data_IF_849375564765
#
_entry.id   IF_849375564765
#
_cell.length_a   1.000
_cell.length_b   1.000
_cell.length_c   1.000
_cell.angle_alpha   90.00
_cell.angle_beta   90.00
_cell.angle_gamma   90.00
#
_symmetry.space_group_name_H-M   'P 1'
#
loop_
_entity.id
_entity.type
_entity.pdbx_description
1 polymer ?
#
# COMPACT_ATOMS: atom_id res chain seq x y z
N UNK A 1 -8.74 9.32 1.16
CA UNK A 1 -8.46 8.51 0.63
C UNK A 1 -10.04 8.04 -0.47
N UNK A 2 -10.68 7.40 0.95
CA UNK A 2 -12.18 7.01 0.33
C UNK A 2 -13.41 7.60 -0.03
N UNK A 3 -12.89 8.96 0.07
CA UNK A 3 -13.53 10.17 -0.43
C UNK A 3 -13.58 9.99 -1.44
N UNK A 4 -12.31 10.57 -1.89
CA UNK A 4 -12.23 10.59 -3.20
C UNK A 4 -12.29 9.73 -4.03
N UNK A 5 -12.43 8.66 -3.68
CA UNK A 5 -13.08 7.51 -4.73
C UNK A 5 -14.01 7.07 -5.08
N UNK A 6 -14.83 7.76 -4.00
CA UNK A 6 -16.32 7.70 -4.66
C UNK A 6 -16.67 8.39 -5.21
N UNK A 7 -15.98 9.98 -5.27
CA UNK A 7 -15.68 11.12 -6.44
C UNK A 7 -15.96 10.54 -7.40
N UNK A 8 -14.70 10.36 -7.47
CA UNK A 8 -14.14 9.50 -8.95
C UNK A 8 -14.76 8.16 -9.44
N UNK A 9 -15.15 7.43 -9.08
CA UNK A 9 -16.15 6.49 -8.91
C UNK A 9 -16.93 6.84 -10.86
N UNK A 10 -16.50 5.48 -11.66
CA UNK A 10 -16.76 5.55 -12.79
C UNK A 10 -15.91 6.34 -13.70
N UNK A 11 -15.10 7.43 -12.77
CA UNK A 11 -14.56 8.78 -13.82
C UNK A 11 -12.73 8.23 -14.07
N UNK A 12 -12.44 7.35 -13.45
CA UNK A 12 -11.17 6.68 -13.74
C UNK A 12 -11.22 5.09 -13.38
N UNK A 13 -10.14 4.32 -14.03
CA UNK A 13 -10.27 2.95 -13.92
C UNK A 13 -9.93 2.55 -12.93
N UNK A 14 -8.61 3.28 -11.95
CA UNK A 14 -8.24 2.35 -10.36
C UNK A 14 -7.66 3.93 -9.58
N UNK A 15 -7.73 3.55 -8.24
CA UNK A 15 -7.70 4.50 -7.84
C UNK A 15 -6.69 3.79 -6.24
N UNK A 16 -5.61 3.76 -5.81
CA UNK A 16 -4.82 3.73 -4.99
C UNK A 16 -4.21 4.55 -3.69
N UNK A 17 -3.70 3.72 -2.86
CA UNK A 17 -2.89 4.77 -1.98
C UNK A 17 -1.69 4.60 -1.52
N UNK A 18 -1.06 4.96 -0.48
CA UNK A 18 0.29 5.00 -0.09
C UNK A 18 0.69 5.77 0.93
N UNK A 19 1.48 5.54 1.72
CA UNK A 19 1.60 6.03 2.75
C UNK A 19 2.04 5.68 4.22
N UNK A 20 1.13 4.33 4.31
CA UNK A 20 0.90 3.68 5.81
C UNK A 20 2.58 2.39 5.50
N UNK A 21 2.67 2.23 4.55
CA UNK A 21 3.44 1.79 4.54
C UNK A 21 3.15 -0.33 4.72
N UNK A 22 1.86 0.06 5.32
CA UNK A 22 0.81 -1.77 5.34
C UNK A 22 -0.07 -1.69 4.15
N UNK A 23 -0.40 -2.70 4.00
CA UNK A 23 -1.06 -3.39 2.95
C UNK A 23 -2.66 -2.86 3.58
N UNK A 24 -3.03 -2.52 3.25
CA UNK A 24 -5.23 -2.71 3.41
C UNK A 24 -5.73 -3.79 3.06
N UNK A 25 -7.14 -4.06 4.03
CA UNK A 25 -7.50 -5.22 3.10
C UNK A 25 -8.73 -5.03 2.51
N UNK A 26 -9.13 -3.61 2.25
CA UNK A 26 -10.18 -3.22 1.53
C UNK A 26 -10.29 -3.09 -0.11
N UNK A 27 -9.72 -3.79 -0.78
CA UNK A 27 -9.73 -4.29 -2.06
C UNK A 27 -10.82 -4.05 -2.65
N UNK A 28 -11.52 -3.79 -3.70
CA UNK A 28 -12.58 -3.86 -4.75
C UNK A 28 -13.08 -2.83 -5.73
N UNK A 29 -13.91 -3.34 -6.30
CA UNK A 29 -14.25 -2.71 -7.55
C UNK A 29 -16.03 -1.75 -7.17
N UNK A 30 -15.86 -1.16 -7.16
CA UNK A 30 -16.94 0.24 -6.58
C UNK A 30 -18.43 -0.11 -8.04
N UNK A 31 -19.16 0.60 -7.57
CA UNK A 31 -20.85 0.31 -8.32
C UNK A 31 -20.38 0.94 -9.79
N UNK A 32 -19.85 1.90 -10.30
CA UNK A 32 -19.53 2.25 -11.65
C UNK A 32 -18.07 2.14 -11.85
N UNK A 33 -17.31 1.18 -11.36
CA UNK A 33 -16.67 0.71 -11.94
C UNK A 33 -15.06 0.45 -11.98
N UNK A 34 -14.68 1.62 -11.34
CA UNK A 34 -13.75 1.73 -10.39
C UNK A 34 -12.76 1.06 -9.54
N UNK A 35 -11.62 0.12 -9.72
CA UNK A 35 -10.63 -0.66 -8.56
C UNK A 35 -10.56 0.57 -7.71
N UNK A 36 -10.31 -0.27 -6.21
CA UNK A 36 -9.73 0.43 -5.16
C UNK A 36 -9.31 0.10 -4.17
N UNK A 37 -8.22 0.59 -3.33
CA UNK A 37 -7.32 -0.02 -2.54
C UNK A 37 -7.17 1.11 -1.70
N UNK A 38 -7.18 1.22 -0.72
CA UNK A 38 -6.75 2.31 -0.05
C UNK A 38 -4.55 2.01 0.80
N UNK A 39 -4.78 1.17 0.40
CA UNK A 39 -2.80 1.54 0.51
C UNK A 39 -2.45 0.06 0.24
N UNK A 40 -1.37 0.45 -0.62
CA UNK A 40 -0.55 -0.98 -1.03
C UNK A 40 0.28 -1.48 -0.53
N UNK A 41 0.96 -0.84 0.58
CA UNK A 41 1.71 -1.07 1.82
C UNK A 41 3.13 -1.08 0.94
N UNK A 42 4.05 -1.60 1.10
CA UNK A 42 5.58 -0.82 0.76
C UNK A 42 6.63 -2.11 0.06
N UNK A 43 7.11 -1.87 -0.47
CA UNK A 43 8.62 -2.91 -0.66
C UNK A 43 9.87 -3.01 0.07
N UNK A 44 10.59 -3.85 0.58
CA UNK A 44 11.53 -2.97 1.54
C UNK A 44 11.85 -4.67 1.93
N UNK A 45 12.70 -4.12 3.38
CA UNK A 45 12.64 -5.01 4.82
C UNK A 45 11.83 -5.60 5.41
N UNK A 46 11.35 -6.76 5.35
CA UNK A 46 10.44 -7.72 5.89
C UNK A 46 10.76 -7.26 7.56
N UNK A 47 11.40 -7.49 8.37
CA UNK A 47 11.71 -7.73 9.59
C UNK A 47 12.06 -5.67 9.91
N UNK A 48 11.22 -5.17 9.75
CA UNK A 48 11.62 -3.28 9.54
C UNK A 48 10.15 -2.89 10.04
N UNK A 49 10.31 -2.04 10.97
CA UNK A 49 9.52 -1.00 11.78
C UNK A 49 9.06 0.17 10.51
N UNK A 50 8.00 -0.38 9.49
CA UNK A 50 7.63 0.44 8.03
C UNK A 50 8.87 0.86 7.31
N UNK A 51 10.09 -0.19 7.07
CA UNK A 51 11.26 0.34 6.62
C UNK A 51 12.33 0.80 7.44
N UNK A 52 12.38 0.83 8.70
CA UNK A 52 13.28 1.54 9.36
C UNK A 52 13.63 0.37 10.07
N UNK A 53 15.17 0.27 10.76
CA UNK A 53 15.48 -0.89 11.88
C UNK A 53 14.23 -0.55 13.10
N UNK A 54 14.39 -1.76 13.60
CA UNK A 54 13.82 -1.80 14.76
C UNK A 54 13.89 -1.48 15.74
N UNK A 55 15.38 -1.73 15.78
CA UNK A 55 15.99 -1.06 17.41
C UNK A 55 16.10 0.63 17.60
N UNK A 56 16.24 1.05 16.50
CA UNK A 56 16.12 2.69 16.12
C UNK A 56 14.86 3.30 16.17
N UNK A 57 13.67 2.41 15.78
CA UNK A 57 11.77 2.84 16.19
C UNK A 57 11.85 2.78 17.58
N UNK A 58 12.24 1.90 18.01
CA UNK A 58 12.34 1.33 19.89
C UNK A 58 12.62 2.51 20.27
N UNK A 59 13.71 2.85 20.22
CA UNK A 59 14.48 3.91 20.75
C UNK A 59 13.45 5.37 21.04
N UNK A 60 13.30 5.34 19.73
CA UNK A 60 12.72 6.95 19.06
C UNK A 60 11.48 6.70 20.08
N UNK A 61 10.40 5.46 20.39
CA UNK A 61 9.18 5.11 20.78
C UNK A 61 9.59 5.49 22.32
N UNK A 62 10.46 5.59 22.54
CA UNK A 62 11.13 5.07 24.40
C UNK A 62 11.64 6.97 24.91
N UNK A 63 11.62 7.21 24.00
CA UNK A 63 11.79 9.19 24.30
C UNK A 63 13.33 9.50 23.60
N UNK A 64 13.79 8.85 22.79
CA UNK A 64 15.06 8.88 22.28
C UNK A 64 15.03 10.25 21.23
N UNK A 65 16.05 11.09 20.81
CA UNK A 65 16.26 11.91 19.96
C UNK A 65 16.08 11.12 18.55
N UNK A 66 15.29 12.24 18.16
CA UNK A 66 15.16 11.38 16.23
C UNK A 66 16.52 12.06 15.68
N UNK A 67 16.64 10.92 14.73
CA UNK A 67 18.25 10.73 13.82
C UNK A 67 17.73 10.33 12.22
N UNK A 68 18.44 10.28 11.58
CA UNK A 68 18.81 9.68 10.42
C UNK A 68 17.94 8.68 10.27
N UNK A 69 17.00 8.02 9.68
CA UNK A 69 16.23 6.45 9.81
C UNK A 69 17.64 5.66 8.82
N UNK A 70 17.53 3.76 9.89
CA UNK A 70 18.22 3.44 8.75
C UNK A 70 17.70 2.42 8.36
N UNK A 71 17.61 1.96 7.41
CA UNK A 71 17.45 0.51 6.78
C UNK A 71 18.60 -0.54 7.73
N UNK A 72 17.22 -2.10 7.95
CA UNK A 72 18.10 -3.25 8.58
C UNK A 72 18.72 -3.76 7.29
N UNK A 73 20.01 -3.92 8.11
CA UNK A 73 21.40 -4.26 7.34
C UNK A 73 21.33 -5.63 6.61
N UNK A 74 20.32 -6.60 7.03
CA UNK A 74 19.69 -8.12 6.67
C UNK A 74 18.78 -8.07 7.33
N UNK A 75 18.33 -8.25 5.79
CA UNK A 75 16.59 -8.56 6.01
C UNK A 75 16.04 -9.26 4.62
N UNK A 76 15.68 -10.17 4.62
CA UNK A 76 14.84 -10.96 3.53
C UNK A 76 13.67 -8.96 2.96
N UNK A 77 13.55 -9.33 1.79
CA UNK A 77 13.13 -8.54 1.16
C UNK A 77 11.63 -8.74 1.09
N UNK A 78 10.31 -8.06 0.99
CA UNK A 78 8.63 -8.28 0.61
C UNK A 78 8.86 -6.89 -0.83
N UNK A 79 7.76 -7.49 -1.71
CA UNK A 79 7.31 -6.90 -2.61
C UNK A 79 5.55 -6.93 -2.07
N UNK A 80 4.93 -5.43 -1.77
CA UNK A 80 3.46 -5.33 -1.72
C UNK A 80 2.71 -4.83 -2.86
N UNK A 81 1.77 -4.75 -3.02
CA UNK A 81 1.22 -4.13 -4.17
C UNK A 81 -0.35 -4.91 -4.71
N UNK A 82 -0.64 -4.55 -5.63
CA UNK A 82 -1.85 -4.88 -6.55
C UNK A 82 -2.14 -5.30 -7.86
N UNK A 83 -3.08 -6.03 -8.17
CA UNK A 83 -3.12 -6.04 -9.90
C UNK A 83 -4.65 -5.53 -9.76
N UNK A 84 -4.71 -4.72 -10.90
CA UNK A 84 -6.12 -4.12 -11.11
C UNK A 84 -6.09 -4.67 -12.50
N UNK A 85 -7.26 -5.41 -13.03
CA UNK A 85 -7.53 -6.14 -13.66
C UNK A 85 -8.38 -5.22 -14.71
N UNK A 86 -8.12 -4.50 -15.96
CA UNK A 86 -9.40 -3.45 -16.84
C UNK A 86 -9.65 -4.02 -18.06
N UNK A 87 -11.06 -4.02 -18.44
CA UNK A 87 -11.75 -3.99 -19.53
C UNK A 87 -11.46 -3.15 -20.46
N UNK A 88 -10.56 -3.78 -21.60
CA UNK A 88 -10.17 -2.90 -22.23
C UNK A 88 -10.96 -1.82 -23.49
N UNK A 89 -12.25 -2.67 -23.81
CA UNK A 89 -13.26 -2.36 -23.71
C UNK A 89 -14.18 -0.83 -23.77
N UNK A 90 -14.37 -0.90 -21.99
CA UNK A 90 -15.03 0.02 -21.16
C UNK A 90 -14.14 1.02 -20.59
N UNK A 91 -12.74 0.58 -20.15
CA UNK A 91 -11.63 0.84 -18.96
C UNK A 91 -12.39 0.67 -17.34
N UNK A 92 -13.68 0.24 -17.53
CA UNK A 92 -13.84 -0.41 -15.78
C UNK A 92 -12.93 -1.40 -15.60
N UNK A 93 -12.82 -1.49 -14.20
CA UNK A 93 -12.34 -2.51 -13.06
C UNK A 93 -12.80 -3.58 -13.14
N UNK A 94 -12.57 -4.36 -13.60
CA UNK A 94 -13.42 -6.20 -13.47
C UNK A 94 -13.04 -6.77 -12.22
N UNK A 95 -11.40 -6.70 -11.58
CA UNK A 95 -11.06 -7.03 -10.16
C UNK A 95 -9.82 -6.41 -9.26
N UNK A 96 -9.50 -6.33 -8.04
CA UNK A 96 -8.37 -5.51 -7.75
C UNK A 96 -7.96 -6.99 -6.58
N UNK A 97 -6.59 -7.37 -6.56
CA UNK A 97 -5.89 -8.14 -6.02
C UNK A 97 -4.79 -7.73 -5.53
N UNK A 98 -4.40 -8.51 -4.23
CA UNK A 98 -3.55 -7.52 -3.84
C UNK A 98 -2.26 -8.71 -3.74
N UNK A 99 -1.33 -8.26 -3.72
CA UNK A 99 0.32 -8.62 -4.38
C UNK A 99 0.96 -8.64 -2.62
N UNK A 100 1.47 -10.18 -2.58
CA UNK A 100 2.03 -9.46 -1.07
C UNK A 100 3.04 -11.08 -1.61
N UNK A 101 4.48 -10.99 -1.88
CA UNK A 101 5.62 -11.54 -2.46
C UNK A 101 6.78 -11.36 -1.48
N UNK A 102 7.14 -12.59 -0.65
CA UNK A 102 8.49 -12.49 0.70
C UNK A 102 9.28 -13.58 0.19
#
# INVERSE_FOLDING_TARGET
KLAMAYYLDGRVSAIWGTHTHVPTADEEVFHKGTGYLTDLGMTGAVRSVLGIKPEQSVETFLGGLPGRYREPEKSAGKMQGAIFTLDDATGLCVSVERVDVR
#
